data_IF_693939880473
#
_entry.id   IF_693939880473
#
_cell.length_a   1.000
_cell.length_b   1.000
_cell.length_c   1.000
_cell.angle_alpha   90.00
_cell.angle_beta   90.00
_cell.angle_gamma   90.00
#
_symmetry.space_group_name_H-M   'P 1'
#
loop_
_entity.id
_entity.type
_entity.pdbx_description
1 polymer ?
#
# COMPACT_ATOMS: atom_id res chain seq x y z
N UNK A 1 -71.14 -38.90 -9.30
CA UNK A 1 -70.11 -38.01 -9.43
C UNK A 1 -70.26 -36.44 -9.09
N UNK A 2 -69.61 -36.08 -8.13
CA UNK A 2 -69.86 -36.06 -6.86
C UNK A 2 -68.06 -36.13 -6.86
N UNK A 3 -66.55 -35.05 -6.73
CA UNK A 3 -66.80 -34.44 -5.10
C UNK A 3 -65.78 -32.91 -6.11
N UNK A 4 -66.32 -32.03 -5.47
CA UNK A 4 -65.87 -30.96 -4.57
C UNK A 4 -64.86 -30.98 -3.46
N UNK A 5 -64.47 -29.30 -3.36
CA UNK A 5 -63.18 -29.05 -2.42
C UNK A 5 -61.55 -28.81 -3.10
N UNK A 6 -61.34 -27.60 -2.84
CA UNK A 6 -61.46 -26.81 -1.66
C UNK A 6 -60.84 -25.10 -1.93
N UNK A 7 -61.34 -24.08 -1.23
CA UNK A 7 -60.63 -22.51 -1.48
C UNK A 7 -60.48 -23.24 0.02
N UNK A 8 -59.78 -22.27 0.37
CA UNK A 8 -59.30 -21.55 1.90
C UNK A 8 -58.14 -20.26 1.38
N UNK A 9 -58.19 -19.27 1.64
CA UNK A 9 -58.41 -18.58 3.06
C UNK A 9 -57.28 -18.10 3.56
N UNK A 10 -56.51 -16.99 3.67
CA UNK A 10 -55.94 -16.06 4.72
C UNK A 10 -54.40 -16.21 5.25
N UNK A 11 -53.68 -15.25 4.94
CA UNK A 11 -52.62 -14.59 5.61
C UNK A 11 -52.75 -13.57 5.32
N UNK A 12 -52.93 -12.36 5.53
CA UNK A 12 -53.05 -11.31 6.90
C UNK A 12 -52.06 -11.64 7.52
N UNK A 13 -50.77 -10.64 7.79
CA UNK A 13 -51.12 -9.24 7.87
C UNK A 13 -49.64 -9.02 8.60
N UNK A 14 -48.91 -7.85 8.17
CA UNK A 14 -48.14 -6.53 9.54
C UNK A 14 -46.74 -7.27 10.13
N UNK A 15 -45.70 -6.54 9.66
CA UNK A 15 -45.22 -5.36 10.63
C UNK A 15 -44.79 -5.90 11.98
N UNK A 16 -43.18 -5.62 11.92
CA UNK A 16 -42.66 -4.60 13.34
C UNK A 16 -41.29 -4.24 12.48
N UNK A 17 -40.82 -3.74 12.85
CA UNK A 17 -39.98 -2.84 12.55
C UNK A 17 -39.47 -2.01 14.22
N UNK A 18 -38.16 -2.29 14.71
CA UNK A 18 -38.39 -1.92 15.85
C UNK A 18 -36.65 -1.51 16.01
N UNK A 19 -36.43 -0.26 16.10
CA UNK A 19 -34.77 0.33 16.34
C UNK A 19 -34.63 0.51 17.75
N UNK A 20 -33.44 0.30 18.56
CA UNK A 20 -33.10 0.51 19.94
C UNK A 20 -31.82 1.06 20.23
N UNK A 21 -31.72 2.51 20.50
CA UNK A 21 -30.90 2.77 20.97
C UNK A 21 -30.41 2.66 21.83
N UNK A 22 -28.98 2.55 22.26
CA UNK A 22 -27.91 3.38 23.61
C UNK A 22 -26.69 2.97 23.61
N UNK A 23 -25.62 3.22 24.02
CA UNK A 23 -25.54 4.81 25.02
C UNK A 23 -23.77 5.28 24.81
N UNK A 24 -24.00 6.79 24.51
CA UNK A 24 -22.85 7.43 25.00
C UNK A 24 -22.71 7.75 26.38
N UNK A 25 -21.56 6.96 27.00
CA UNK A 25 -20.53 7.54 28.02
C UNK A 25 -19.15 7.94 27.87
N UNK A 26 -18.99 9.18 28.30
CA UNK A 26 -18.04 9.96 28.05
C UNK A 26 -16.82 10.07 29.83
N UNK A 27 -15.56 9.47 29.26
CA UNK A 27 -14.85 9.75 30.66
C UNK A 27 -13.75 10.40 30.33
N UNK A 28 -13.61 11.88 30.73
CA UNK A 28 -12.19 12.43 30.60
C UNK A 28 -11.55 13.24 32.10
N UNK A 29 -10.71 12.80 32.62
CA UNK A 29 -10.41 13.12 33.76
C UNK A 29 -8.61 12.79 33.52
N UNK A 30 -7.82 13.79 32.78
CA UNK A 30 -7.37 15.07 34.20
C UNK A 30 -6.21 14.41 34.86
N UNK A 31 -5.29 15.11 34.46
CA UNK A 31 -4.00 15.43 35.54
C UNK A 31 -2.43 16.07 35.51
N UNK A 32 -2.41 17.45 35.16
CA UNK A 32 -1.42 17.93 35.05
C UNK A 32 -0.77 17.43 36.34
N UNK A 33 0.68 17.87 36.63
CA UNK A 33 1.76 19.16 37.34
C UNK A 33 3.19 18.34 37.28
N UNK A 34 4.24 18.70 36.98
CA UNK A 34 5.52 19.57 37.44
C UNK A 34 6.02 18.96 38.34
N UNK A 35 7.65 18.54 37.97
CA UNK A 35 8.22 19.18 38.71
C UNK A 35 9.46 19.67 38.18
N UNK A 36 10.29 21.29 38.81
CA UNK A 36 11.01 21.65 38.33
C UNK A 36 12.34 21.31 39.06
N UNK A 37 13.55 21.65 38.50
CA UNK A 37 14.54 21.88 39.44
C UNK A 37 15.92 20.87 39.53
N UNK A 38 17.13 20.45 39.72
CA UNK A 38 18.43 21.72 39.68
C UNK A 38 19.39 21.11 39.35
N UNK A 39 20.10 21.76 38.34
CA UNK A 39 20.95 22.80 38.42
C UNK A 39 22.73 22.68 39.25
N UNK A 40 23.13 22.97 38.64
CA UNK A 40 25.05 23.72 39.45
C UNK A 40 25.84 22.08 39.86
N UNK A 41 27.15 22.12 38.70
CA UNK A 41 28.43 22.75 39.99
C UNK A 41 29.47 22.31 39.07
N UNK A 42 30.34 23.10 38.07
CA UNK A 42 31.76 23.55 38.97
C UNK A 42 32.59 22.32 38.75
N UNK A 43 33.92 22.30 39.03
CA UNK A 43 35.56 23.05 37.86
C UNK A 43 36.78 22.12 37.75
N UNK A 44 37.64 22.56 37.89
CA UNK A 44 38.07 23.78 37.51
C UNK A 44 39.39 23.45 36.52
N UNK A 45 40.19 24.84 36.04
CA UNK A 45 41.14 25.12 35.50
C UNK A 45 42.39 25.11 36.24
N UNK A 46 43.82 24.85 35.98
CA UNK A 46 44.88 25.33 36.27
C UNK A 46 45.97 24.06 35.73
N UNK A 47 47.56 24.97 35.72
CA UNK A 47 48.26 25.88 35.71
C UNK A 47 49.51 25.07 35.82
N UNK A 48 50.33 25.92 34.85
CA UNK A 48 51.66 26.26 34.18
C UNK A 48 52.56 25.08 35.00
N UNK A 49 53.69 25.36 33.97
CA UNK A 49 55.87 25.05 34.15
C UNK A 49 55.86 25.36 32.95
N UNK A 50 56.58 25.89 32.53
CA UNK A 50 57.84 26.47 33.00
C UNK A 50 59.02 26.08 32.00
N UNK A 51 59.54 26.12 30.61
CA UNK A 51 60.80 27.00 30.49
C UNK A 51 61.87 26.27 30.57
N UNK A 52 63.03 26.19 29.64
CA UNK A 52 64.84 26.41 29.85
C UNK A 52 65.09 26.90 28.36
N UNK A 53 65.57 27.46 28.48
CA UNK A 53 66.80 28.05 27.35
C UNK A 53 67.87 27.73 26.17
N UNK A 54 68.57 27.40 25.67
CA UNK A 54 69.82 28.12 24.88
C UNK A 54 70.79 27.34 24.87
N UNK A 55 71.73 27.50 24.19
CA UNK A 55 72.14 27.96 22.72
C UNK A 55 72.26 26.90 21.96
N UNK A 56 73.16 28.12 20.01
CA UNK A 56 73.33 27.46 19.21
C UNK A 56 75.29 27.38 19.35
N UNK A 57 76.02 27.10 19.02
CA UNK A 57 76.84 27.59 17.87
C UNK A 57 77.77 26.84 16.95
N UNK A 58 77.85 27.33 15.80
CA UNK A 58 79.12 27.21 14.83
C UNK A 58 79.05 26.06 13.85
N UNK A 59 79.61 26.49 12.81
CA UNK A 59 80.05 26.37 11.43
C UNK A 59 80.96 25.72 10.75
N UNK A 60 80.90 24.92 9.57
CA UNK A 60 81.50 24.12 8.81
C UNK A 60 82.22 22.57 8.92
N UNK A 61 82.29 21.81 7.94
CA UNK A 61 82.50 21.87 6.59
C UNK A 61 81.81 20.75 6.15
N UNK A 62 81.87 20.63 4.46
CA UNK A 62 81.16 19.59 3.91
C UNK A 62 82.33 18.59 3.93
N UNK A 63 81.83 17.21 4.20
CA UNK A 63 82.48 16.05 3.22
C UNK A 63 82.08 14.38 3.19
N UNK A 64 81.86 14.65 2.08
CA UNK A 64 81.58 13.07 1.17
C UNK A 64 80.21 12.37 1.28
N UNK A 65 79.31 12.53 0.06
CA UNK A 65 78.36 11.16 0.15
C UNK A 65 78.31 10.14 0.44
N UNK A 66 77.52 9.21 1.19
CA UNK A 66 77.61 7.57 0.85
C UNK A 66 76.10 7.44 -0.08
N UNK A 67 76.56 6.64 -0.88
CA UNK A 67 75.82 6.07 -1.68
C UNK A 67 74.11 5.91 -1.78
N UNK A 68 73.81 6.16 -3.14
CA UNK A 68 72.29 5.69 -3.17
C UNK A 68 71.91 4.21 -2.89
N UNK A 69 71.64 4.04 -1.40
CA UNK A 69 70.59 2.69 -1.54
C UNK A 69 69.27 3.37 -2.03
N UNK A 70 69.15 2.14 -2.98
CA UNK A 70 67.79 2.40 -3.49
C UNK A 70 66.70 2.09 -3.02
N UNK A 71 65.78 2.68 -3.10
CA UNK A 71 64.51 2.57 -2.12
C UNK A 71 64.02 1.38 -2.31
N UNK A 72 63.90 0.29 -1.32
CA UNK A 72 63.28 -1.00 -1.50
C UNK A 72 61.55 -0.51 -2.27
N UNK A 73 61.47 -1.83 -2.90
CA UNK A 73 60.29 -1.37 -3.58
C UNK A 73 58.94 -1.26 -2.45
N UNK A 74 57.92 0.39 -2.74
CA UNK A 74 56.99 0.05 -1.76
C UNK A 74 56.01 -0.87 -1.74
N UNK A 75 55.66 -1.06 -0.93
CA UNK A 75 54.78 -2.26 -1.02
C UNK A 75 53.40 -1.72 -1.06
N UNK A 76 52.63 -2.84 -2.70
CA UNK A 76 51.25 -2.30 -3.16
C UNK A 76 50.45 -1.72 -2.22
N UNK A 77 49.76 -0.61 -2.76
CA UNK A 77 48.97 -0.42 -1.90
C UNK A 77 48.09 -1.02 -1.47
N UNK A 78 47.38 -1.37 -0.38
CA UNK A 78 46.58 -2.84 -0.23
C UNK A 78 45.25 -2.23 -1.12
N UNK A 79 44.71 -2.89 -2.24
CA UNK A 79 43.10 -2.82 -2.95
C UNK A 79 42.17 -2.30 -2.00
N UNK A 80 41.72 -1.27 -2.55
CA UNK A 80 40.84 -0.45 -2.23
C UNK A 80 39.86 -1.60 -1.78
N UNK A 81 39.09 -1.68 -0.19
CA UNK A 81 38.04 -2.34 0.35
C UNK A 81 36.76 -2.08 -0.33
N UNK A 82 36.02 -3.63 -0.57
CA UNK A 82 34.94 -3.58 -1.40
C UNK A 82 34.06 -2.96 -0.47
N UNK A 83 32.75 -1.60 -1.55
CA UNK A 83 32.16 -1.47 -0.53
C UNK A 83 31.03 -2.17 0.09
N UNK A 84 30.73 -1.83 1.61
CA UNK A 84 30.23 -2.37 2.37
C UNK A 84 28.72 -2.16 2.06
N UNK A 85 28.31 -1.35 1.36
CA UNK A 85 26.57 -0.25 1.28
C UNK A 85 26.93 -1.07 -0.44
N UNK A 86 25.22 -0.95 -0.64
CA UNK A 86 25.40 -1.21 -2.09
C UNK A 86 24.02 -0.41 -2.35
N UNK A 87 23.76 0.42 -3.68
CA UNK A 87 23.09 1.44 -3.45
C UNK A 87 21.75 1.49 -5.19
N UNK A 88 20.80 1.24 -4.88
CA UNK A 88 19.76 1.54 -5.59
C UNK A 88 19.31 2.90 -5.99
N UNK A 89 19.84 4.23 -7.17
CA UNK A 89 19.09 5.26 -7.16
C UNK A 89 18.02 4.93 -7.12
N UNK A 90 17.55 6.79 -7.10
CA UNK A 90 16.68 7.21 -7.13
C UNK A 90 15.75 7.01 -8.60
N UNK A 91 15.00 6.90 -9.47
CA UNK A 91 13.95 6.26 -10.19
C UNK A 91 14.54 4.89 -10.79
N UNK A 92 14.65 4.08 -9.98
CA UNK A 92 15.06 2.76 -10.35
C UNK A 92 13.66 1.94 -10.13
N UNK A 93 13.28 0.98 -11.14
CA UNK A 93 11.81 0.16 -11.05
C UNK A 93 12.35 -0.88 -10.55
N UNK A 94 11.66 -1.07 -9.62
CA UNK A 94 11.09 -2.44 -8.59
C UNK A 94 10.16 -3.37 -8.58
N UNK A 95 10.04 -4.29 -9.98
CA UNK A 95 8.78 -4.75 -9.96
C UNK A 95 9.05 -5.90 -8.94
N UNK A 96 7.75 -6.02 -8.74
CA UNK A 96 6.58 -6.31 -7.53
C UNK A 96 5.65 -7.59 -7.78
N UNK A 97 5.27 -8.84 -7.41
CA UNK A 97 4.85 -9.74 -7.35
C UNK A 97 3.93 -9.44 -6.05
N UNK A 98 2.41 -9.21 -6.31
CA UNK A 98 1.36 -9.64 -5.20
C UNK A 98 1.51 -10.77 -4.41
N UNK A 99 1.67 -11.10 -2.81
CA UNK A 99 1.99 -12.11 -2.39
C UNK A 99 0.40 -12.71 -2.58
N UNK A 100 -0.47 -12.03 -2.30
CA UNK A 100 -1.91 -12.32 -2.05
C UNK A 100 -3.09 -11.58 -2.91
N UNK A 101 -4.25 -12.20 -3.19
CA UNK A 101 -5.32 -11.32 -4.01
C UNK A 101 -5.65 -10.33 -2.88
N UNK A 102 -6.03 -9.29 -3.18
CA UNK A 102 -6.76 -7.65 -2.79
C UNK A 102 -7.90 -7.46 -3.62
N UNK A 103 -8.77 -7.33 -2.81
CA UNK A 103 -9.85 -7.25 -3.62
C UNK A 103 -10.59 -5.82 -2.71
N UNK A 104 -11.52 -4.91 -3.71
CA UNK A 104 -11.99 -3.74 -3.52
C UNK A 104 -13.40 -4.16 -2.43
N UNK A 105 -13.74 -5.01 -2.85
CA UNK A 105 -15.05 -5.76 -1.51
C UNK A 105 -14.50 -5.75 -0.36
N UNK A 106 -13.44 -6.28 -0.14
CA UNK A 106 -13.05 -6.66 1.09
C UNK A 106 -12.35 -6.11 1.71
N UNK A 107 -11.22 -5.73 0.89
CA UNK A 107 -9.87 -4.57 1.26
C UNK A 107 -10.63 -3.27 2.07
N UNK A 108 -9.83 -2.23 2.52
CA UNK A 108 -10.25 -1.10 3.43
C UNK A 108 -8.66 -0.57 3.38
N UNK A 109 -9.24 0.99 3.46
CA UNK A 109 -7.68 1.68 3.67
C UNK A 109 -7.43 1.27 4.92
N UNK A 110 -6.43 1.64 5.37
CA UNK A 110 -5.19 0.93 6.81
C UNK A 110 -4.86 -0.81 6.11
N UNK A 111 -5.45 -1.04 5.54
CA UNK A 111 -5.56 -2.39 5.98
C UNK A 111 -3.86 -3.09 5.03
N UNK A 112 -2.69 -3.55 5.60
CA UNK A 112 -1.52 -4.42 5.31
C UNK A 112 -1.75 -5.36 4.34
N UNK A 113 -0.70 -5.14 3.37
CA UNK A 113 -0.66 -5.91 2.34
C UNK A 113 0.64 -5.89 1.90
N UNK A 114 1.21 -7.57 1.61
CA UNK A 114 2.71 -8.21 1.20
C UNK A 114 2.60 -8.07 0.10
N UNK A 115 3.86 -7.86 -0.35
CA UNK A 115 4.30 -8.33 -2.09
C UNK A 115 5.92 -8.97 -1.90
N UNK A 116 6.34 -9.58 -3.43
CA UNK A 116 8.01 -10.39 -3.30
C UNK A 116 8.54 -9.56 -4.49
N UNK A 117 9.56 -9.07 -3.99
CA UNK A 117 10.64 -8.81 -5.28
C UNK A 117 10.34 -9.94 -6.36
N UNK A 118 10.15 -9.59 -7.54
CA UNK A 118 9.99 -10.07 -8.40
C UNK A 118 10.99 -10.26 -9.41
N UNK A 119 11.98 -9.34 -9.36
CA UNK A 119 13.34 -9.77 -9.90
C UNK A 119 14.52 -8.69 -9.47
N UNK A 120 15.74 -9.39 -9.65
CA UNK A 120 16.95 -8.82 -8.94
C UNK A 120 16.83 -7.18 -8.87
N UNK A 121 17.27 -6.10 -8.26
CA UNK A 121 17.48 -4.44 -7.98
C UNK A 121 18.87 -4.32 -8.26
N UNK A 122 19.19 -3.69 -9.38
CA UNK A 122 21.04 -3.78 -9.53
C UNK A 122 21.25 -2.32 -9.05
N UNK A 123 22.51 -1.99 -8.88
CA UNK A 123 23.04 -0.60 -8.60
C UNK A 123 23.55 -0.47 -10.38
N UNK A 124 23.97 0.79 -10.43
CA UNK A 124 24.61 1.56 -11.69
C UNK A 124 25.70 0.33 -12.14
N UNK A 125 26.59 -0.16 -11.07
CA UNK A 125 27.59 -0.83 -11.45
C UNK A 125 27.06 -2.86 -11.60
N UNK A 126 26.06 -2.86 -11.63
CA UNK A 126 25.68 -4.02 -11.84
C UNK A 126 25.58 -5.18 -10.51
N UNK A 127 25.70 -4.66 -9.75
CA UNK A 127 25.56 -5.33 -7.83
C UNK A 127 24.35 -5.43 -7.53
N UNK A 128 23.91 -6.71 -6.73
CA UNK A 128 22.37 -6.72 -7.03
C UNK A 128 22.33 -5.85 -5.56
N UNK A 129 21.56 -4.91 -5.26
CA UNK A 129 21.14 -4.64 -4.46
C UNK A 129 19.78 -5.11 -3.56
N UNK A 130 18.73 -5.44 -4.20
CA UNK A 130 17.61 -5.98 -3.65
C UNK A 130 17.31 -7.16 -3.89
N UNK A 131 17.63 -8.48 -3.56
CA UNK A 131 16.93 -9.47 -4.53
C UNK A 131 15.65 -9.85 -4.41
N UNK A 132 16.00 -10.59 -5.61
CA UNK A 132 14.65 -11.38 -5.90
C UNK A 132 14.18 -12.32 -4.70
N UNK A 133 12.81 -12.47 -5.08
CA UNK A 133 12.20 -12.70 -3.54
C UNK A 133 12.20 -12.06 -2.27
N UNK A 134 12.77 -11.19 -2.20
CA UNK A 134 12.97 -10.10 -0.84
C UNK A 134 11.30 -9.47 -0.72
N UNK A 135 10.90 -9.76 0.62
CA UNK A 135 9.52 -9.53 1.05
C UNK A 135 9.20 -8.14 1.35
N UNK A 136 8.02 -7.42 0.51
CA UNK A 136 7.77 -6.13 0.86
C UNK A 136 6.02 -5.87 1.15
N UNK A 137 6.59 -5.15 2.47
CA UNK A 137 5.09 -4.38 2.99
C UNK A 137 4.93 -3.17 2.78
N UNK A 138 3.44 -2.99 2.73
CA UNK A 138 3.27 -1.90 2.74
C UNK A 138 1.58 -1.96 3.08
N UNK A 139 0.60 -0.69 2.97
CA UNK A 139 -0.71 -0.52 3.21
C UNK A 139 -1.53 0.13 2.62
N UNK A 140 -2.65 -0.65 2.44
CA UNK A 140 -3.70 -0.26 0.96
C UNK A 140 -4.07 1.20 1.48
N UNK A 141 -4.26 2.39 0.88
CA UNK A 141 -4.05 3.78 0.78
C UNK A 141 -6.01 3.84 0.42
N UNK A 142 -6.35 3.47 -0.23
CA UNK A 142 -7.93 3.38 -0.53
C UNK A 142 -7.68 2.23 -1.23
N UNK A 143 -9.13 1.61 -1.34
CA UNK A 143 -10.16 0.65 -1.78
C UNK A 143 -11.66 0.75 -2.59
N UNK A 144 -11.67 1.20 -2.72
CA UNK A 144 -13.25 2.09 -3.35
C UNK A 144 -13.68 0.67 -4.96
N UNK A 145 -14.82 0.26 -5.01
CA UNK A 145 -15.25 -0.76 -6.05
C UNK A 145 -15.66 0.63 -6.98
N UNK A 146 -15.81 0.24 -8.23
CA UNK A 146 -16.53 0.95 -9.30
C UNK A 146 -18.12 0.91 -8.63
N UNK A 147 -18.82 2.02 -8.69
CA UNK A 147 -20.18 2.18 -8.84
C UNK A 147 -20.83 1.39 -10.11
N UNK A 148 -20.65 1.02 -11.04
CA UNK A 148 -21.59 0.63 -11.78
C UNK A 148 -19.93 0.04 -13.01
N UNK A 149 -20.41 -0.73 -14.24
CA UNK A 149 -19.51 -1.00 -15.42
C UNK A 149 -18.49 0.36 -15.96
N UNK A 150 -19.49 1.12 -16.14
CA UNK A 150 -18.91 2.31 -16.83
C UNK A 150 -17.76 3.15 -15.84
N UNK A 151 -17.97 3.50 -14.92
CA UNK A 151 -17.22 3.77 -14.10
C UNK A 151 -15.52 3.09 -13.52
N UNK A 152 -14.70 3.61 -12.97
CA UNK A 152 -13.92 3.58 -12.89
C UNK A 152 -13.68 3.14 -11.00
N UNK A 153 -13.14 2.17 -10.32
CA UNK A 153 -13.04 1.75 -8.75
C UNK A 153 -11.56 2.44 -8.48
N UNK A 154 -11.27 2.59 -6.99
CA UNK A 154 -9.97 2.92 -6.59
C UNK A 154 -8.88 2.06 -6.11
N UNK A 155 -8.21 1.76 -6.51
CA UNK A 155 -6.78 0.94 -5.74
C UNK A 155 -5.44 1.72 -5.08
N UNK A 156 -5.58 2.10 -3.99
CA UNK A 156 -3.98 2.76 -4.10
C UNK A 156 -3.38 1.99 -2.79
N UNK A 157 -2.04 1.94 -3.19
CA UNK A 157 -1.41 1.11 -2.18
C UNK A 157 0.17 1.99 -1.93
N UNK A 158 0.26 1.96 -0.98
CA UNK A 158 1.68 2.42 -0.45
C UNK A 158 2.63 1.82 0.23
N UNK A 159 4.06 1.35 -0.45
CA UNK A 159 4.98 0.58 -0.07
C UNK A 159 5.64 1.58 1.07
N UNK A 160 5.78 0.56 2.11
CA UNK A 160 6.72 1.16 3.59
C UNK A 160 7.92 0.30 3.70
N UNK A 161 7.97 -0.71 3.49
CA UNK A 161 9.53 -1.68 4.04
C UNK A 161 10.25 -2.49 2.72
N UNK A 162 10.95 -2.93 2.94
CA UNK A 162 11.21 -3.77 1.85
C UNK A 162 12.55 -4.93 2.85
N UNK A 163 12.77 -5.66 2.99
CA UNK A 163 13.41 -6.71 3.73
C UNK A 163 14.25 -7.47 2.75
N UNK A 164 15.73 -7.33 3.06
CA UNK A 164 16.65 -7.33 1.99
C UNK A 164 17.96 -7.93 2.63
N UNK A 165 17.87 -9.69 2.57
CA UNK A 165 18.99 -10.21 3.47
C UNK A 165 18.57 -10.48 4.74
N UNK A 166 17.31 -10.25 5.85
CA UNK A 166 17.13 -10.62 7.05
C UNK A 166 16.82 -9.12 7.21
N UNK A 167 17.36 -7.98 6.95
CA UNK A 167 17.42 -6.55 7.55
C UNK A 167 16.34 -5.58 7.02
N UNK A 168 15.23 -5.31 7.18
CA UNK A 168 14.24 -4.34 6.76
C UNK A 168 14.75 -3.44 6.69
N UNK A 169 14.37 -2.36 5.52
CA UNK A 169 14.73 -1.21 5.27
C UNK A 169 13.49 -0.47 4.60
N UNK A 170 13.23 1.55 4.99
CA UNK A 170 12.14 1.99 4.72
C UNK A 170 12.48 2.49 3.22
N UNK A 171 11.54 2.21 2.56
CA UNK A 171 11.52 2.59 1.27
C UNK A 171 10.80 3.93 0.96
N UNK A 172 11.07 4.97 0.41
CA UNK A 172 10.37 6.13 -0.16
C UNK A 172 10.13 6.06 -1.82
N UNK A 173 9.14 5.11 -2.24
CA UNK A 173 8.81 5.30 -3.62
C UNK A 173 7.28 5.26 -4.05
N UNK A 174 7.13 5.54 -5.50
CA UNK A 174 5.38 5.50 -6.09
C UNK A 174 5.10 4.56 -6.43
N UNK A 175 4.20 3.80 -6.71
CA UNK A 175 3.58 2.63 -7.23
C UNK A 175 3.29 3.56 -8.77
N UNK A 176 4.19 3.22 -9.61
CA UNK A 176 3.68 3.50 -11.12
C UNK A 176 2.85 2.52 -12.10
N UNK A 177 2.85 1.62 -11.36
CA UNK A 177 1.82 0.19 -12.13
C UNK A 177 1.41 -0.60 -11.46
N UNK A 178 -0.38 -1.44 -12.06
CA UNK A 178 -0.23 -2.34 -10.92
C UNK A 178 -1.05 -3.24 -11.92
N UNK A 179 -1.50 -4.28 -12.54
CA UNK A 179 -2.11 -5.35 -13.40
C UNK A 179 -3.78 -5.48 -12.30
N UNK A 180 -4.47 -4.94 -12.54
CA UNK A 180 -5.80 -5.40 -11.91
C UNK A 180 -7.03 -6.07 -12.89
N UNK A 181 -7.31 -6.44 -12.22
CA UNK A 181 -8.76 -7.22 -13.32
C UNK A 181 -10.18 -7.14 -12.52
N UNK A 182 -10.94 -6.68 -13.20
CA UNK A 182 -12.11 -5.67 -13.17
C UNK A 182 -13.45 -7.35 -13.06
N UNK A 183 -14.31 -7.19 -11.11
CA UNK A 183 -14.83 -8.61 -11.50
C UNK A 183 -15.91 -7.94 -11.00
N UNK A 184 -17.13 -8.28 -11.97
CA UNK A 184 -18.32 -7.20 -11.81
C UNK A 184 -18.81 -8.56 -10.58
N UNK A 185 -19.94 -8.10 -10.03
CA UNK A 185 -21.07 -8.29 -8.75
C UNK A 185 -22.54 -9.18 -9.76
N UNK A 186 -22.67 -10.22 -8.32
CA UNK A 186 -24.11 -10.42 -9.08
C UNK A 186 -24.70 -9.03 -9.02
N UNK A 187 -26.22 -9.35 -9.54
CA UNK A 187 -27.34 -8.08 -9.12
C UNK A 187 -27.18 -8.54 -7.83
N UNK A 188 -27.66 -7.70 -7.19
CA UNK A 188 -27.85 -7.34 -5.52
C UNK A 188 -29.29 -7.08 -5.77
N UNK A 189 -29.74 -6.86 -4.10
CA UNK A 189 -31.44 -6.41 -3.87
C UNK A 189 -30.68 -4.75 -3.90
N UNK A 190 -29.82 -4.40 -3.74
CA UNK A 190 -29.33 -2.97 -3.47
C UNK A 190 -30.01 -2.51 -5.20
N UNK A 191 -28.76 -3.12 -6.16
CA UNK A 191 -29.14 -2.94 -7.49
C UNK A 191 -30.93 -2.86 -7.75
N UNK A 192 -31.20 -4.07 -7.48
CA UNK A 192 -32.61 -4.15 -8.03
C UNK A 192 -33.47 -3.23 -7.74
N UNK A 193 -33.16 -2.54 -6.28
CA UNK A 193 -33.96 -1.65 -5.52
C UNK A 193 -33.68 -0.52 -6.50
N UNK A 194 -32.59 0.36 -6.67
CA UNK A 194 -32.37 1.03 -7.60
C UNK A 194 -33.05 1.16 -8.82
N UNK A 195 -33.21 -0.44 -9.44
CA UNK A 195 -33.73 0.02 -10.78
C UNK A 195 -35.34 -0.16 -10.63
N UNK A 196 -35.80 -0.89 -9.34
CA UNK A 196 -37.15 -1.38 -9.07
C UNK A 196 -38.05 0.15 -8.82
N UNK A 197 -37.34 1.07 -8.22
CA UNK A 197 -37.81 2.64 -8.29
C UNK A 197 -38.68 2.65 -9.71
N UNK A 198 -37.31 2.33 -10.69
CA UNK A 198 -37.92 2.95 -12.19
C UNK A 198 -39.09 1.40 -13.05
N UNK A 199 -39.01 0.37 -12.76
CA UNK A 199 -39.70 -0.43 -12.77
C UNK A 199 -41.44 -0.40 -12.51
N UNK A 200 -41.62 0.11 -10.97
CA UNK A 200 -42.96 0.09 -10.36
C UNK A 200 -43.65 1.73 -11.30
N UNK A 201 -43.44 2.23 -11.48
CA UNK A 201 -43.50 3.23 -12.77
C UNK A 201 -43.89 3.19 -14.05
N UNK A 202 -42.83 1.93 -14.81
CA UNK A 202 -43.56 0.95 -15.80
C UNK A 202 -44.50 0.60 -15.73
N UNK A 203 -44.57 -0.29 -14.64
CA UNK A 203 -45.56 -0.99 -14.22
C UNK A 203 -47.32 -0.71 -14.08
N UNK A 204 -47.26 0.81 -13.74
CA UNK A 204 -48.52 1.69 -13.64
C UNK A 204 -48.66 1.98 -15.03
N UNK A 205 -47.83 2.57 -15.70
CA UNK A 205 -47.98 3.01 -17.37
C UNK A 205 -48.62 1.49 -17.91
N UNK A 206 -48.13 0.48 -18.33
CA UNK A 206 -48.56 -0.49 -19.06
C UNK A 206 -49.36 -0.95 -18.56
N UNK A 207 -49.78 -0.98 -16.92
CA UNK A 207 -51.74 -1.10 -17.12
C UNK A 207 -52.92 -0.60 -17.25
N UNK A 208 -52.04 0.51 -17.31
CA UNK A 208 -53.63 2.16 -17.82
C UNK A 208 -53.51 1.65 -19.23
N UNK A 209 -52.30 1.59 -20.21
CA UNK A 209 -52.38 1.60 -21.28
C UNK A 209 -53.17 0.35 -22.39
N UNK A 210 -53.12 -1.13 -21.55
CA UNK A 210 -53.06 -2.46 -22.15
C UNK A 210 -54.38 -2.76 -20.97
N UNK A 211 -55.57 -2.32 -21.29
CA UNK A 211 -56.84 -3.09 -20.91
C UNK A 211 -57.24 -4.31 -21.02
N UNK A 212 -56.05 -5.14 -21.61
CA UNK A 212 -56.16 -6.56 -21.86
C UNK A 212 -54.92 -7.36 -20.91
N UNK A 213 -55.34 -8.64 -20.37
CA UNK A 213 -53.99 -9.43 -19.83
C UNK A 213 -52.84 -9.65 -20.73
N UNK A 214 -53.34 -9.87 -21.85
CA UNK A 214 -51.92 -10.15 -23.33
C UNK A 214 -51.32 -9.10 -22.90
N UNK A 215 -51.20 -7.48 -23.01
CA UNK A 215 -50.90 -6.76 -23.29
C UNK A 215 -50.03 -6.46 -21.84
N UNK A 216 -50.32 -6.79 -20.63
CA UNK A 216 -49.57 -7.00 -19.67
C UNK A 216 -47.95 -8.08 -19.51
N UNK A 217 -48.90 -9.06 -20.44
CA UNK A 217 -47.50 -10.39 -20.14
C UNK A 217 -46.44 -9.74 -21.13
N UNK A 218 -47.02 -9.24 -22.46
CA UNK A 218 -45.85 -9.01 -23.23
C UNK A 218 -45.18 -7.65 -22.38
N UNK A 219 -45.81 -6.80 -21.73
CA UNK A 219 -44.92 -5.56 -21.53
C UNK A 219 -44.51 -6.11 -20.14
N UNK A 220 -44.71 -6.99 -19.45
CA UNK A 220 -44.21 -7.98 -18.41
C UNK A 220 -42.83 -8.33 -18.59
N UNK A 221 -42.91 -8.97 -20.09
CA UNK A 221 -41.77 -9.43 -20.34
C UNK A 221 -40.28 -8.71 -20.70
N UNK A 222 -40.63 -7.38 -21.78
CA UNK A 222 -39.96 -6.88 -22.18
C UNK A 222 -39.63 -6.04 -21.37
N UNK A 223 -40.53 -5.43 -19.76
CA UNK A 223 -40.17 -4.76 -18.91
C UNK A 223 -38.83 -5.84 -18.17
N UNK A 224 -39.61 -6.90 -17.85
CA UNK A 224 -38.49 -7.44 -16.75
C UNK A 224 -37.02 -7.93 -17.74
N UNK A 225 -36.91 -7.98 -19.20
CA UNK A 225 -35.73 -7.95 -19.71
C UNK A 225 -34.71 -6.52 -19.77
N UNK A 226 -35.88 -5.40 -20.02
CA UNK A 226 -35.37 -4.15 -19.59
C UNK A 226 -34.57 -3.90 -17.84
N UNK A 227 -35.66 -4.10 -17.54
CA UNK A 227 -34.82 -3.85 -15.76
C UNK A 227 -33.75 -5.03 -15.39
N UNK A 228 -33.65 -6.54 -16.49
CA UNK A 228 -32.44 -6.62 -16.00
C UNK A 228 -31.44 -6.36 -16.53
N UNK A 229 -30.93 -5.54 -17.93
CA UNK A 229 -30.37 -4.97 -18.59
C UNK A 229 -29.78 -3.65 -17.46
N UNK A 230 -30.74 -2.79 -17.05
CA UNK A 230 -30.76 -1.86 -15.91
C UNK A 230 -29.90 -2.41 -14.80
N UNK A 231 -30.35 -3.50 -14.50
CA UNK A 231 -29.66 -4.23 -13.57
C UNK A 231 -28.42 -4.27 -13.35
N UNK A 232 -27.95 -4.99 -14.39
CA UNK A 232 -26.98 -5.04 -14.83
C UNK A 232 -25.87 -4.28 -14.98
N UNK A 233 -25.94 -3.05 -15.45
CA UNK A 233 -25.78 -2.12 -15.69
C UNK A 233 -25.44 -0.93 -14.87
N UNK A 234 -25.97 -1.11 -13.76
CA UNK A 234 -25.72 -0.18 -12.53
C UNK A 234 -25.15 -1.25 -10.96
N UNK A 235 -24.57 -2.47 -11.19
CA UNK A 235 -23.72 -3.41 -10.84
C UNK A 235 -22.84 -2.73 -10.23
N UNK A 236 -22.43 -2.78 -8.85
CA UNK A 236 -20.72 -2.56 -8.58
C UNK A 236 -20.16 -3.16 -9.33
N UNK A 237 -18.50 -3.10 -9.63
CA UNK A 237 -17.38 -3.93 -9.67
C UNK A 237 -16.60 -3.57 -9.11
N UNK A 238 -15.77 -4.59 -8.29
CA UNK A 238 -14.82 -4.65 -7.80
C UNK A 238 -13.34 -5.00 -8.98
N UNK A 239 -12.60 -4.06 -7.90
CA UNK A 239 -10.78 -3.88 -8.50
C UNK A 239 -10.60 -4.67 -7.95
N UNK A 240 -9.91 -6.07 -8.49
CA UNK A 240 -8.99 -7.16 -8.09
C UNK A 240 -7.42 -6.98 -8.38
N UNK A 241 -6.49 -7.20 -7.43
CA UNK A 241 -5.41 -7.15 -7.75
C UNK A 241 -4.98 -8.77 -7.08
N UNK A 242 -4.90 -9.51 -8.14
CA UNK A 242 -4.52 -11.13 -8.37
C UNK A 242 -3.47 -11.21 -7.68
N UNK A 243 -3.43 -12.44 -7.04
CA UNK A 243 -2.11 -13.11 -6.32
C UNK A 243 -1.32 -13.44 -7.53
N UNK A 244 -0.39 -12.78 -7.49
CA UNK A 244 1.19 -12.64 -8.26
C UNK A 244 1.01 -11.83 -9.63
N UNK A 245 -0.03 -10.69 -9.11
CA UNK A 245 -0.36 -9.42 -10.03
C UNK A 245 1.00 -8.77 -10.03
N UNK A 246 1.94 -8.21 -11.01
CA UNK A 246 2.82 -7.35 -11.49
C UNK A 246 2.24 -5.57 -10.87
N UNK A 247 3.28 -5.52 -10.23
CA UNK A 247 3.48 -3.98 -9.48
C UNK A 247 4.64 -3.59 -9.84
N UNK A 248 4.68 -2.47 -10.52
CA UNK A 248 6.01 -1.44 -10.66
C UNK A 248 5.95 -0.76 -9.47
N UNK A 249 6.91 -0.54 -8.71
CA UNK A 249 7.48 0.32 -7.38
C UNK A 249 8.27 1.17 -8.49
N UNK A 250 8.69 2.57 -8.24
CA UNK A 250 9.90 3.71 -8.71
C UNK A 250 10.37 4.18 -7.27
N UNK A 251 11.75 3.83 -6.99
CA UNK A 251 12.26 4.97 -5.72
C UNK A 251 11.92 6.23 -6.00
N UNK A 252 11.63 7.24 -4.78
CA UNK A 252 11.42 8.51 -5.35
C UNK A 252 12.90 8.87 -4.39
N UNK A 253 13.84 8.00 -3.70
CA UNK A 253 14.88 8.25 -2.73
C UNK A 253 15.57 6.82 -3.48
N UNK A 254 17.15 7.06 -3.15
CA UNK A 254 18.12 6.15 -3.03
C UNK A 254 17.62 5.17 -1.84
N UNK A 255 17.38 3.90 -1.92
CA UNK A 255 18.21 3.18 -1.60
C UNK A 255 18.98 2.52 -1.25
N UNK A 256 19.93 2.68 0.05
CA UNK A 256 21.34 1.55 0.34
C UNK A 256 21.06 0.70 1.62
N UNK A 257 21.32 -0.62 1.13
CA UNK A 257 21.92 -1.67 1.94
C UNK A 257 22.49 -1.68 2.29
N UNK A 258 22.95 -2.93 3.11
CA UNK A 258 24.45 -3.42 3.63
C UNK A 258 24.35 -4.83 2.75
N UNK A 259 25.85 -4.40 2.61
CA UNK A 259 25.88 -5.97 1.31
C UNK A 259 26.25 -7.11 2.56
N UNK A 260 26.14 -8.17 2.04
CA UNK A 260 26.54 -9.15 2.67
C UNK A 260 27.89 -9.68 3.17
N UNK A 261 28.70 -9.64 3.70
CA UNK A 261 29.80 -10.01 4.15
C UNK A 261 30.50 -11.67 3.01
#
# INVERSE_FOLDING_TARGET
MITLQKHSSHLIAVLTAVALAACVKSDQANQTADSTARNLTLAPTESTAAMKDVPAPATQPAKVAPEKKTPAPKPPAPKPAAPTTLTAAAGTRVPLAASESISTRQAKAGDAFTATVAQDVKDVVGHVVIPAGSAVQGTIVAAEPAPNPNASGRLELAVQTVSVRGSSYAVDATVESKDTVMQGRGVTKGDAAKVGGGAIAGALVGKLLGKNTKGALIGGAVGAAAGAAAARASRDIDVVLPKGAAITLKLNKPLTVKRAA
#
